data_IF_090848766228
#
_entry.id   IF_090848766228
#
_cell.length_a   1.000
_cell.length_b   1.000
_cell.length_c   1.000
_cell.angle_alpha   90.00
_cell.angle_beta   90.00
_cell.angle_gamma   90.00
#
_symmetry.space_group_name_H-M   'P 1'
#
loop_
_entity.id
_entity.type
_entity.pdbx_description
1 polymer ?
#
# COMPACT_ATOMS: atom_id res chain seq x y z
N UNK A 1 25.37 -1.35 -10.45
CA UNK A 1 24.37 -0.44 -10.41
C UNK A 1 24.56 1.00 -10.11
N UNK A 2 24.44 1.90 -11.46
CA UNK A 2 25.22 3.28 -11.51
C UNK A 2 23.76 3.76 -10.48
N UNK A 3 24.70 4.69 -9.28
CA UNK A 3 23.50 5.54 -8.29
C UNK A 3 22.46 6.31 -9.23
N UNK A 4 21.41 6.54 -8.69
CA UNK A 4 20.13 7.27 -9.02
C UNK A 4 20.39 8.38 -8.61
N UNK A 5 20.56 9.91 -9.78
CA UNK A 5 20.59 10.63 -9.44
C UNK A 5 19.35 11.72 -9.49
N UNK A 6 19.65 13.04 -9.26
CA UNK A 6 18.13 13.77 -8.98
C UNK A 6 18.08 13.76 -10.82
N UNK A 7 19.05 14.32 -11.01
CA UNK A 7 18.98 14.58 -13.23
C UNK A 7 18.83 12.90 -13.89
N UNK A 8 19.19 11.92 -13.17
CA UNK A 8 19.15 10.54 -14.48
C UNK A 8 17.08 10.30 -13.60
N UNK A 9 16.90 10.43 -12.74
CA UNK A 9 15.31 10.66 -12.89
C UNK A 9 14.45 11.66 -13.62
N UNK A 10 14.72 12.61 -13.53
CA UNK A 10 14.61 13.23 -14.32
C UNK A 10 14.34 13.18 -15.85
N UNK A 11 15.41 12.53 -17.00
CA UNK A 11 15.84 11.97 -17.66
C UNK A 11 14.82 10.93 -18.27
N UNK A 12 14.16 10.19 -17.10
CA UNK A 12 13.51 9.14 -17.48
C UNK A 12 12.14 9.82 -17.77
N UNK A 13 11.15 10.48 -16.89
CA UNK A 13 10.09 11.09 -17.31
C UNK A 13 10.34 11.96 -18.70
N UNK A 14 11.77 11.85 -19.45
CA UNK A 14 11.62 12.63 -20.74
C UNK A 14 11.60 11.57 -22.26
N UNK A 15 11.94 10.09 -21.89
CA UNK A 15 12.38 9.02 -22.86
C UNK A 15 10.72 8.17 -23.35
N UNK A 16 10.51 8.12 -24.46
CA UNK A 16 9.78 7.41 -25.04
C UNK A 16 9.11 6.46 -24.17
N UNK A 17 7.71 5.92 -23.62
CA UNK A 17 6.87 5.11 -23.13
C UNK A 17 7.63 3.91 -23.43
N UNK A 18 7.51 3.15 -24.75
CA UNK A 18 8.28 1.84 -25.10
C UNK A 18 10.09 1.81 -24.63
N UNK A 19 10.76 2.94 -24.64
CA UNK A 19 12.44 2.75 -24.35
C UNK A 19 11.91 2.49 -23.10
N UNK A 20 11.40 2.99 -22.29
CA UNK A 20 11.14 3.28 -20.32
C UNK A 20 10.83 1.86 -20.16
N UNK A 21 9.92 1.06 -21.08
CA UNK A 21 9.00 -0.67 -21.08
C UNK A 21 10.49 -1.26 -21.33
N UNK A 22 11.01 -1.41 -22.21
CA UNK A 22 12.36 -2.17 -22.38
C UNK A 22 13.14 -1.94 -21.41
N UNK A 23 13.75 -1.33 -20.90
CA UNK A 23 14.87 -0.71 -20.11
C UNK A 23 14.57 -1.24 -18.56
N UNK A 24 12.99 -0.85 -18.17
CA UNK A 24 12.35 -1.65 -16.99
C UNK A 24 12.32 -3.58 -17.20
N UNK A 25 11.92 -3.71 -18.38
CA UNK A 25 11.85 -5.12 -18.66
C UNK A 25 13.52 -5.99 -18.46
N UNK A 26 14.64 -5.06 -19.17
CA UNK A 26 16.23 -5.72 -18.68
C UNK A 26 16.32 -5.45 -17.44
N UNK A 27 15.69 -4.86 -16.75
CA UNK A 27 15.84 -4.80 -14.85
C UNK A 27 15.59 -6.17 -14.58
N UNK A 28 14.08 -5.84 -14.85
CA UNK A 28 13.41 -7.17 -14.34
C UNK A 28 13.78 -8.55 -14.27
N UNK A 29 14.52 -8.74 -15.59
CA UNK A 29 15.01 -10.32 -16.39
C UNK A 29 16.37 -10.19 -15.78
N UNK A 30 17.06 -9.25 -14.85
CA UNK A 30 18.57 -9.51 -13.94
C UNK A 30 18.21 -10.01 -12.59
N UNK A 31 16.81 -9.98 -12.00
CA UNK A 31 15.86 -10.32 -11.06
C UNK A 31 15.28 -11.61 -11.54
N UNK A 32 15.94 -12.30 -12.51
CA UNK A 32 15.04 -13.82 -12.71
C UNK A 32 14.04 -13.79 -13.51
N UNK A 33 13.14 -12.79 -13.87
CA UNK A 33 11.78 -12.62 -14.21
C UNK A 33 10.72 -13.47 -13.65
N UNK A 34 11.30 -13.25 -12.23
CA UNK A 34 9.77 -13.57 -11.31
C UNK A 34 8.89 -12.50 -10.56
N UNK A 35 7.96 -12.74 -10.66
CA UNK A 35 6.92 -11.92 -10.43
C UNK A 35 5.93 -12.50 -9.33
N UNK A 36 6.30 -11.25 -8.21
CA UNK A 36 5.93 -11.97 -6.40
C UNK A 36 4.83 -11.44 -6.41
N UNK A 37 3.28 -11.80 -5.50
CA UNK A 37 2.11 -11.32 -5.20
C UNK A 37 2.07 -11.42 -3.57
N UNK A 38 0.80 -10.98 -2.89
CA UNK A 38 0.51 -11.29 -1.53
C UNK A 38 -0.82 -11.32 -1.66
N UNK A 39 -1.45 -11.91 -0.71
CA UNK A 39 -2.75 -12.41 -0.31
C UNK A 39 -3.26 -11.36 0.57
N UNK A 40 -3.19 -10.07 0.70
CA UNK A 40 -3.18 -9.09 1.73
C UNK A 40 -4.81 -8.87 2.13
N UNK A 41 -4.96 -8.65 3.60
CA UNK A 41 -6.24 -8.33 4.33
C UNK A 41 -5.64 -7.09 5.21
N UNK A 42 -6.41 -5.96 4.61
CA UNK A 42 -6.35 -4.47 5.00
C UNK A 42 -7.61 -4.49 6.33
N UNK A 43 -6.61 -3.89 7.14
CA UNK A 43 -7.86 -3.50 8.74
C UNK A 43 -7.11 -2.60 9.02
N UNK A 44 -8.27 -1.49 8.76
CA UNK A 44 -8.82 -0.38 9.15
C UNK A 44 -9.08 -0.46 10.75
N UNK A 45 -8.59 -0.06 12.07
CA UNK A 45 -9.42 -0.26 13.49
C UNK A 45 -10.10 0.97 13.69
N UNK A 46 -10.01 1.88 12.95
CA UNK A 46 -10.44 3.25 13.20
C UNK A 46 -10.67 4.06 11.89
N UNK A 47 -11.34 4.66 11.75
CA UNK A 47 -11.47 6.17 11.08
C UNK A 47 -11.52 7.53 11.33
N UNK A 48 -10.82 7.47 13.05
CA UNK A 48 -10.42 8.78 14.02
C UNK A 48 -9.41 9.43 13.55
N UNK A 49 -8.97 10.46 13.20
CA UNK A 49 -8.14 10.98 12.47
C UNK A 49 -7.59 12.15 13.00
N UNK A 50 -6.55 12.52 13.70
CA UNK A 50 -6.12 13.83 14.06
C UNK A 50 -5.95 14.47 12.25
N UNK A 51 -4.64 13.61 11.85
CA UNK A 51 -4.62 14.47 11.30
C UNK A 51 -5.61 15.41 9.87
N UNK A 52 -6.55 14.99 9.40
CA UNK A 52 -7.65 15.62 8.64
C UNK A 52 -6.84 16.08 7.28
N UNK A 53 -6.24 14.96 6.68
CA UNK A 53 -5.66 15.46 5.32
C UNK A 53 -6.22 15.70 4.69
N UNK A 54 -6.46 17.15 3.86
CA UNK A 54 -7.38 17.29 2.58
C UNK A 54 -7.65 16.22 1.91
N UNK A 55 -6.90 15.67 1.42
CA UNK A 55 -6.85 14.44 0.12
C UNK A 55 -7.65 13.57 0.77
N UNK A 56 -7.78 13.14 1.95
CA UNK A 56 -8.58 12.13 3.04
C UNK A 56 -10.12 12.19 2.76
N UNK A 57 -10.68 11.24 2.19
CA UNK A 57 -12.13 10.62 2.19
C UNK A 57 -12.56 9.86 3.19
N UNK A 58 -11.39 9.28 3.95
CA UNK A 58 -11.92 8.67 4.88
C UNK A 58 -11.73 8.80 6.46
N UNK A 59 -11.04 9.83 6.77
CA UNK A 59 -10.89 10.32 8.38
C UNK A 59 -12.73 10.92 8.52
N UNK A 60 -12.59 10.35 10.09
CA UNK A 60 -13.86 11.24 10.82
C UNK A 60 -13.05 11.45 11.83
N UNK A 61 -13.92 12.73 12.77
CA UNK A 61 -14.03 12.94 14.17
C UNK A 61 -14.51 12.55 14.96
N UNK A 62 -14.07 12.27 15.82
CA UNK A 62 -14.66 11.45 17.14
C UNK A 62 -16.09 11.55 17.58
N UNK A 63 -16.73 12.92 16.89
CA UNK A 63 -18.17 13.01 17.21
C UNK A 63 -18.48 12.68 15.98
N UNK A 64 -18.55 12.52 14.72
CA UNK A 64 -19.24 12.20 13.46
C UNK A 64 -19.69 10.61 13.81
N UNK A 65 -21.51 10.15 13.07
CA UNK A 65 -21.96 9.78 13.64
C UNK A 65 -21.57 8.29 12.85
N UNK A 66 -20.74 8.19 11.79
CA UNK A 66 -19.75 7.37 11.38
C UNK A 66 -18.75 6.95 11.80
N UNK A 67 -17.95 7.83 12.97
CA UNK A 67 -16.61 7.23 13.21
C UNK A 67 -17.05 6.05 14.08
N UNK A 68 -15.78 5.44 14.01
CA UNK A 68 -15.52 3.98 14.66
C UNK A 68 -14.62 3.75 15.40
N UNK A 69 -13.79 3.10 16.29
CA UNK A 69 -12.80 2.34 16.67
C UNK A 69 -13.33 1.00 16.90
N UNK A 70 -12.18 0.20 16.99
CA UNK A 70 -12.70 -1.38 16.93
C UNK A 70 -12.15 -1.78 18.38
N UNK A 71 -12.93 -2.57 18.82
CA UNK A 71 -11.88 -3.35 19.80
C UNK A 71 -10.72 -4.57 19.46
N UNK A 72 -10.32 -4.48 20.27
CA UNK A 72 -8.78 -5.63 19.76
C UNK A 72 -9.68 -7.35 19.72
N UNK A 73 -10.47 -7.13 19.95
CA UNK A 73 -11.54 -8.53 19.87
C UNK A 73 -11.80 -8.53 18.66
N UNK A 74 -12.04 -7.74 18.36
CA UNK A 74 -13.01 -7.25 16.73
C UNK A 74 -11.71 -7.18 15.88
N UNK A 75 -10.46 -6.86 15.83
CA UNK A 75 -9.46 -6.60 15.23
C UNK A 75 -9.05 -8.32 14.82
N UNK A 76 -8.79 -9.05 16.00
CA UNK A 76 -7.67 -10.07 16.37
C UNK A 76 -8.97 -10.87 15.60
N UNK A 77 -10.47 -10.84 15.16
CA UNK A 77 -11.18 -11.76 14.93
C UNK A 77 -11.30 -11.59 13.22
N UNK A 78 -10.96 -10.45 12.67
CA UNK A 78 -10.50 -10.21 11.19
C UNK A 78 -9.48 -11.16 11.08
N UNK A 79 -8.45 -10.70 11.99
CA UNK A 79 -7.01 -11.40 11.70
C UNK A 79 -7.25 -12.73 10.92
N UNK A 80 -8.25 -13.68 12.26
CA UNK A 80 -8.53 -15.30 12.08
C UNK A 80 -9.34 -15.40 11.00
N UNK A 81 -10.21 -14.78 10.74
CA UNK A 81 -11.23 -14.92 9.31
C UNK A 81 -10.30 -14.59 8.17
N UNK A 82 -9.20 -13.89 7.96
CA UNK A 82 -8.17 -13.77 7.07
C UNK A 82 -6.80 -14.92 7.07
N UNK A 83 -6.36 -15.10 7.69
CA UNK A 83 -5.65 -16.40 7.61
C UNK A 83 -6.67 -17.98 7.34
N UNK A 84 -7.65 -17.74 7.58
CA UNK A 84 -9.09 -18.96 7.16
C UNK A 84 -9.04 -19.30 5.72
N UNK A 85 -8.97 -17.97 5.19
CA UNK A 85 -9.16 -17.94 3.53
C UNK A 85 -7.84 -17.76 2.95
N UNK A 86 -6.60 -17.86 3.38
CA UNK A 86 -5.39 -18.23 2.98
C UNK A 86 -4.34 -16.49 3.01
N UNK A 87 -4.89 -15.56 3.92
CA UNK A 87 -4.22 -14.15 3.84
C UNK A 87 -2.66 -14.55 4.37
N UNK A 88 -1.70 -14.27 3.19
CA UNK A 88 -0.34 -14.18 3.80
C UNK A 88 0.50 -12.71 4.37
N UNK A 89 -0.57 -11.62 4.20
CA UNK A 89 0.06 -10.57 5.09
C UNK A 89 -1.12 -10.14 5.52
N UNK A 90 -1.19 -9.03 6.46
CA UNK A 90 -2.19 -8.26 7.04
C UNK A 90 -1.56 -6.65 7.07
N UNK A 91 -1.99 -5.78 7.01
CA UNK A 91 -2.36 -4.57 6.93
C UNK A 91 -3.03 -3.84 7.84
N UNK A 92 -2.77 -3.92 8.90
CA UNK A 92 -3.67 -2.88 10.31
C UNK A 92 -2.78 -1.92 10.49
N UNK A 93 -3.99 -0.56 9.85
CA UNK A 93 -3.39 0.80 9.52
C UNK A 93 -4.39 1.18 10.98
N UNK A 94 -4.15 2.81 11.22
CA UNK A 94 -5.14 3.45 11.77
C UNK A 94 -4.88 4.76 12.03
N UNK A 95 -4.88 6.22 12.80
CA UNK A 95 -4.19 6.81 13.05
C UNK A 95 -4.33 7.68 14.57
#
# INVERSE_FOLDING_TARGET
MDEWTPKRIEELFRRDIHELGEFADSINRMSGNIVTFVINRHINYTNICVSKCPLCAFYRVANDGDAYFMSIEAVLKKVVDAVKVGATELHIVGS
#
